data_IF_234971737289
#
_entry.id   IF_234971737289
#
_cell.length_a   1.000
_cell.length_b   1.000
_cell.length_c   1.000
_cell.angle_alpha   90.00
_cell.angle_beta   90.00
_cell.angle_gamma   90.00
#
_symmetry.space_group_name_H-M   'P 1'
#
loop_
_entity.id
_entity.type
_entity.pdbx_description
1 polymer ?
#
# COMPACT_ATOMS: atom_id res chain seq x y z
N UNK A 1 6.83 -13.73 0.43
CA UNK A 1 5.65 -13.53 0.21
C UNK A 1 5.27 -13.04 -0.73
N UNK A 2 4.63 -13.54 -2.00
CA UNK A 2 4.50 -12.72 -3.43
C UNK A 2 3.54 -11.67 -3.16
N UNK A 3 4.11 -10.32 -3.64
CA UNK A 3 3.14 -9.54 -3.25
C UNK A 3 3.19 -8.51 -4.82
N UNK A 4 2.83 -9.50 -5.73
CA UNK A 4 2.44 -8.87 -7.23
C UNK A 4 1.10 -10.02 -7.65
N UNK A 5 0.09 -10.95 -6.70
CA UNK A 5 -0.40 -11.90 -7.82
C UNK A 5 -1.77 -11.57 -8.02
N UNK A 6 -2.19 -10.13 -7.51
CA UNK A 6 -3.80 -9.61 -8.14
C UNK A 6 -3.98 -9.09 -9.63
N UNK A 7 -4.12 -9.42 -10.36
CA UNK A 7 -4.77 -8.99 -11.22
C UNK A 7 -6.40 -9.14 -11.97
N UNK A 8 -6.62 -8.18 -12.40
CA UNK A 8 -7.59 -7.95 -13.08
C UNK A 8 -7.91 -8.75 -14.37
N UNK A 9 -9.33 -9.84 -14.10
CA UNK A 9 -9.65 -10.28 -15.40
C UNK A 9 -10.72 -10.34 -15.39
N UNK A 10 -11.43 -9.92 -16.43
CA UNK A 10 -13.27 -9.69 -16.96
C UNK A 10 -14.01 -9.57 -15.76
N UNK A 11 -14.13 -8.20 -14.95
CA UNK A 11 -14.77 -7.97 -13.90
C UNK A 11 -14.46 -8.88 -12.65
N UNK A 12 -13.53 -9.70 -12.46
CA UNK A 12 -12.80 -10.31 -11.69
C UNK A 12 -11.63 -10.20 -11.04
N UNK A 13 -11.10 -9.65 -9.66
CA UNK A 13 -10.24 -9.70 -9.20
C UNK A 13 -9.38 -10.95 -8.59
N UNK A 14 -8.74 -11.36 -9.45
CA UNK A 14 -7.88 -12.63 -9.13
C UNK A 14 -6.77 -12.44 -8.76
N UNK A 15 -7.04 -13.13 -7.40
CA UNK A 15 -5.48 -13.39 -6.42
C UNK A 15 -5.18 -14.68 -6.44
N UNK A 16 -4.01 -15.23 -5.87
CA UNK A 16 -3.48 -16.28 -6.07
C UNK A 16 -3.82 -17.50 -5.42
N UNK A 17 -4.45 -17.22 -4.58
CA UNK A 17 -5.78 -18.36 -3.85
C UNK A 17 -7.21 -17.92 -4.09
N UNK A 18 -7.71 -17.33 -4.78
CA UNK A 18 -9.20 -17.05 -4.76
C UNK A 18 -9.57 -15.45 -5.86
N UNK A 19 -10.40 -16.24 -6.86
CA UNK A 19 -11.22 -14.95 -7.62
C UNK A 19 -12.56 -14.47 -6.98
N UNK A 20 -12.60 -13.56 -6.95
CA UNK A 20 -13.83 -12.14 -6.62
C UNK A 20 -14.31 -11.61 -7.55
N UNK A 21 -15.49 -11.62 -7.48
CA UNK A 21 -16.35 -10.09 -8.35
C UNK A 21 -16.58 -9.18 -7.50
N UNK A 22 -15.98 -7.92 -8.71
CA UNK A 22 -15.64 -6.89 -8.52
C UNK A 22 -17.49 -6.15 -7.99
N UNK A 23 -18.07 -6.85 -8.33
CA UNK A 23 -19.67 -6.26 -8.24
C UNK A 23 -19.93 -6.85 -6.40
N UNK A 24 -19.04 -7.96 -5.95
CA UNK A 24 -19.40 -7.34 -4.68
C UNK A 24 -18.50 -6.71 -3.49
N UNK A 25 -17.52 -5.93 -4.66
CA UNK A 25 -16.75 -5.01 -3.58
C UNK A 25 -17.18 -3.77 -3.20
N UNK A 26 -17.36 -3.28 -1.99
CA UNK A 26 -17.74 -2.35 -1.53
C UNK A 26 -17.05 -0.90 -1.01
N UNK A 27 -16.06 -0.65 -1.10
CA UNK A 27 -14.60 -0.17 -0.98
C UNK A 27 -12.91 -0.67 -0.77
N UNK A 28 -12.83 0.40 -1.38
CA UNK A 28 -11.30 -0.30 -1.58
C UNK A 28 -10.08 1.08 -0.78
N UNK A 29 -9.24 0.98 -0.29
CA UNK A 29 -8.73 1.51 0.73
C UNK A 29 -7.45 1.17 0.55
N UNK A 30 -5.83 2.41 0.24
CA UNK A 30 -4.74 1.87 -0.12
C UNK A 30 -4.16 3.26 0.95
N UNK A 31 -3.53 2.19 2.14
CA UNK A 31 -3.07 2.34 3.48
C UNK A 31 -1.64 2.30 3.29
N UNK A 32 -0.89 3.02 3.64
CA UNK A 32 0.75 2.97 4.03
C UNK A 32 1.28 3.60 5.08
N UNK A 33 0.88 1.98 5.72
CA UNK A 33 1.31 2.06 7.45
C UNK A 33 2.52 1.84 7.47
N UNK A 34 3.57 1.48 6.76
CA UNK A 34 5.21 1.52 6.48
C UNK A 34 5.70 2.72 6.46
N UNK A 35 4.70 3.51 6.20
CA UNK A 35 5.65 5.42 5.94
C UNK A 35 5.46 5.47 7.50
N UNK A 36 4.07 5.85 7.83
CA UNK A 36 4.37 6.14 9.53
C UNK A 36 4.91 5.59 10.45
N UNK A 37 5.25 4.02 10.25
CA UNK A 37 6.01 3.20 11.12
C UNK A 37 7.59 4.07 11.05
N UNK A 38 7.68 4.12 9.73
CA UNK A 38 9.50 4.54 9.35
C UNK A 38 9.66 6.41 10.28
N UNK A 39 8.49 6.93 10.26
CA UNK A 39 8.93 8.19 10.02
C UNK A 39 9.57 8.06 11.56
N UNK A 40 9.18 7.65 12.79
CA UNK A 40 9.91 7.97 13.97
C UNK A 40 10.96 7.21 14.16
N UNK A 41 11.65 6.16 13.55
CA UNK A 41 13.37 6.04 13.52
C UNK A 41 14.10 7.37 12.57
N UNK A 42 13.44 7.60 11.84
CA UNK A 42 13.88 8.76 10.90
C UNK A 42 14.16 9.80 11.73
N UNK A 43 13.48 10.50 12.25
CA UNK A 43 13.02 12.02 13.39
C UNK A 43 14.27 11.52 14.37
N UNK A 44 14.22 10.29 15.58
CA UNK A 44 14.94 9.99 16.08
C UNK A 44 16.52 9.57 15.88
N UNK A 45 17.09 9.42 14.32
CA UNK A 45 18.40 8.97 13.75
C UNK A 45 18.49 10.76 13.92
N UNK A 46 17.72 11.50 13.30
CA UNK A 46 18.02 13.17 12.96
C UNK A 46 18.04 13.90 14.12
N UNK A 47 17.59 13.70 15.33
CA UNK A 47 17.96 14.14 16.18
C UNK A 47 19.36 13.53 17.16
N UNK A 48 19.13 12.07 17.09
CA UNK A 48 20.91 11.29 17.81
C UNK A 48 22.15 12.23 17.08
N UNK A 49 21.86 12.65 15.31
CA UNK A 49 22.64 13.19 15.02
C UNK A 49 23.15 14.99 15.73
N UNK A 50 21.85 15.30 15.83
CA UNK A 50 22.35 16.52 16.22
C UNK A 50 22.63 16.70 17.24
N UNK A 51 21.78 15.78 18.44
CA UNK A 51 22.78 15.63 20.04
C UNK A 51 23.91 15.59 20.21
N UNK A 52 24.47 14.29 19.13
CA UNK A 52 25.36 14.01 19.23
C UNK A 52 27.02 14.36 18.17
N UNK A 53 26.70 15.75 17.56
CA UNK A 53 27.17 16.16 16.52
C UNK A 53 29.00 16.33 17.01
N UNK A 54 28.94 17.09 17.43
CA UNK A 54 30.21 16.89 18.15
C UNK A 54 31.21 15.88 18.78
N UNK A 55 30.62 14.81 18.73
CA UNK A 55 31.42 13.67 19.20
C UNK A 55 30.96 12.53 17.97
N UNK A 56 30.35 12.68 16.95
CA UNK A 56 30.51 11.58 15.95
C UNK A 56 31.18 12.05 14.76
N UNK A 57 32.18 11.49 14.15
CA UNK A 57 32.93 11.69 12.92
C UNK A 57 31.76 12.13 11.82
N UNK A 58 31.52 12.55 10.65
CA UNK A 58 31.22 13.01 9.62
C UNK A 58 30.71 12.02 8.77
N UNK A 59 31.55 11.09 8.52
CA UNK A 59 31.28 9.84 7.91
C UNK A 59 30.36 8.99 8.74
N UNK A 60 30.34 8.70 10.12
CA UNK A 60 28.82 7.97 10.78
C UNK A 60 27.80 9.13 10.58
N UNK A 61 27.83 9.94 10.44
CA UNK A 61 26.68 11.08 10.31
C UNK A 61 26.58 10.72 9.08
N UNK A 62 27.11 10.36 8.05
CA UNK A 62 26.60 10.40 6.60
C UNK A 62 25.92 8.95 6.73
N UNK A 63 26.38 7.78 7.15
CA UNK A 63 25.78 6.46 7.39
C UNK A 63 24.48 6.25 7.80
N UNK A 64 24.40 7.36 8.84
CA UNK A 64 23.30 7.04 10.08
C UNK A 64 21.86 8.02 9.05
N UNK A 65 22.51 9.02 8.25
CA UNK A 65 21.54 10.10 7.50
C UNK A 65 20.93 9.04 5.80
N UNK A 66 22.05 8.36 5.47
CA UNK A 66 21.91 7.52 4.65
C UNK A 66 20.88 6.59 4.66
N UNK A 67 21.38 5.69 6.18
CA UNK A 67 20.37 4.24 6.42
C UNK A 67 18.87 4.76 6.60
N UNK A 68 18.45 5.60 7.19
CA UNK A 68 17.15 6.51 7.73
C UNK A 68 16.36 6.77 6.52
N UNK A 69 17.22 7.61 5.27
CA UNK A 69 16.49 7.49 4.57
C UNK A 69 16.36 6.93 3.53
N UNK A 70 17.01 5.48 2.90
CA UNK A 70 17.14 4.61 2.71
C UNK A 70 15.82 3.60 3.00
N UNK A 71 15.61 3.73 4.21
CA UNK A 71 14.22 3.15 4.82
C UNK A 71 13.23 3.83 4.54
N UNK A 72 13.21 4.94 4.59
CA UNK A 72 12.31 5.78 4.31
C UNK A 72 11.53 5.53 2.81
N UNK A 73 12.54 5.52 2.25
CA UNK A 73 12.03 5.53 0.51
C UNK A 73 12.07 3.84 0.25
N UNK A 74 12.22 3.02 0.83
CA UNK A 74 11.90 1.22 0.96
C UNK A 74 10.48 1.73 1.43
N UNK A 75 9.89 2.02 2.56
CA UNK A 75 9.07 2.13 3.20
C UNK A 75 7.72 2.81 2.32
N UNK A 76 8.25 4.15 1.54
CA UNK A 76 7.43 4.67 0.79
C UNK A 76 7.12 3.98 -0.48
N UNK A 77 7.51 3.04 -0.90
CA UNK A 77 7.18 2.16 -1.90
C UNK A 77 6.44 0.74 -1.49
N UNK A 78 6.59 0.58 -0.51
CA UNK A 78 5.15 -0.16 -0.34
C UNK A 78 4.24 0.33 -0.02
N UNK A 79 3.32 -0.65 -0.01
CA UNK A 79 1.73 -0.02 0.61
C UNK A 79 0.78 -1.31 0.66
N UNK A 80 -0.05 -1.11 1.16
CA UNK A 80 -1.24 -2.36 1.41
C UNK A 80 -2.39 -1.62 1.29
N UNK A 81 -3.10 -2.37 0.21
CA UNK A 81 -4.80 -2.17 -0.13
C UNK A 81 -5.35 -3.49 0.55
N UNK A 82 -6.11 -2.83 1.10
CA UNK A 82 -7.73 -3.32 2.24
C UNK A 82 -8.64 -3.00 0.98
N UNK A 83 -9.11 -4.32 1.06
CA UNK A 83 -10.17 -4.23 0.44
C UNK A 83 -11.47 -4.53 1.36
N UNK A 84 -12.73 -3.92 1.63
CA UNK A 84 -14.04 -3.95 2.39
C UNK A 84 -15.19 -4.14 1.60
N UNK A 85 -15.13 -5.48 1.86
CA UNK A 85 -16.76 -5.81 1.18
C UNK A 85 -17.52 -6.26 1.97
N UNK A 86 -18.85 -6.65 1.95
CA UNK A 86 -20.18 -6.73 2.97
C UNK A 86 -20.13 -8.33 2.91
N UNK A 87 -20.06 -8.86 1.49
CA UNK A 87 -19.36 -10.23 1.16
C UNK A 87 -18.19 -10.87 1.88
N UNK A 88 -17.02 -10.23 2.21
CA UNK A 88 -15.96 -10.39 2.74
C UNK A 88 -15.73 -10.88 4.30
N UNK A 89 -17.09 -10.29 4.88
CA UNK A 89 -16.90 -10.59 6.30
C UNK A 89 -16.64 -11.89 6.45
N UNK A 90 -15.32 -12.44 7.17
CA UNK A 90 -15.28 -13.81 7.35
C UNK A 90 -13.68 -14.98 6.28
N UNK A 91 -13.57 -14.23 5.54
CA UNK A 91 -12.41 -14.34 4.11
C UNK A 91 -11.15 -13.87 4.41
N UNK A 92 -10.17 -14.44 4.35
CA UNK A 92 -8.93 -13.75 4.48
C UNK A 92 -8.20 -12.81 4.15
N UNK A 93 -9.09 -12.47 2.78
CA UNK A 93 -8.94 -11.05 1.59
C UNK A 93 -9.78 -10.01 2.59
N UNK A 94 -10.68 -10.00 3.97
CA UNK A 94 -10.40 -9.11 4.53
C UNK A 94 -9.16 -8.38 5.15
N UNK A 95 -8.20 -9.66 4.99
CA UNK A 95 -7.05 -9.30 5.48
C UNK A 95 -6.00 -8.60 3.99
N UNK A 96 -4.88 -7.33 4.75
CA UNK A 96 -4.33 -6.35 3.83
C UNK A 96 -3.43 -7.28 2.70
N UNK A 97 -3.77 -6.86 1.56
CA UNK A 97 -3.45 -6.83 -0.16
C UNK A 97 -1.77 -6.29 0.29
N UNK A 98 -0.86 -6.69 0.45
CA UNK A 98 0.60 -6.18 0.26
C UNK A 98 1.30 -6.02 -1.11
N UNK A 99 1.76 -4.85 -1.25
CA UNK A 99 2.32 -4.41 -2.93
C UNK A 99 3.12 -3.61 -3.36
N UNK A 100 3.37 -3.18 -3.88
CA UNK A 100 3.95 -1.61 -4.79
C UNK A 100 3.12 -0.51 -4.39
N UNK A 101 2.70 0.41 -4.51
CA UNK A 101 2.08 1.84 -4.36
C UNK A 101 1.40 2.07 -5.45
N UNK A 102 2.80 1.94 -6.57
CA UNK A 102 2.30 1.74 -8.15
C UNK A 102 1.00 0.79 -8.60
N UNK A 103 1.04 -0.24 -8.12
CA UNK A 103 0.40 -1.74 -8.52
C UNK A 103 -0.64 -1.61 -7.72
N UNK A 104 -0.94 -1.59 -6.44
CA UNK A 104 -2.16 -0.77 -6.13
C UNK A 104 -3.06 0.11 -6.21
N UNK A 105 -2.27 1.17 -6.80
CA UNK A 105 -3.25 2.76 -7.49
C UNK A 105 -3.85 1.83 -8.46
N UNK A 106 -2.81 1.40 -9.52
CA UNK A 106 -3.35 0.95 -10.94
C UNK A 106 -4.59 -0.25 -10.67
N UNK A 107 -4.74 -0.83 -9.76
CA UNK A 107 -5.79 -1.92 -9.31
C UNK A 107 -7.20 -0.80 -8.75
N UNK A 108 -6.50 -0.02 -7.80
CA UNK A 108 -7.62 0.98 -7.37
C UNK A 108 -8.14 1.58 -8.89
N UNK A 109 -7.51 2.46 -9.68
CA UNK A 109 -8.35 3.23 -10.40
C UNK A 109 -9.19 2.27 -11.67
N UNK A 110 -8.80 0.88 -11.63
CA UNK A 110 -9.70 0.21 -12.53
C UNK A 110 -10.53 -0.73 -11.92
N UNK A 111 -10.89 -0.45 -10.23
CA UNK A 111 -11.85 -0.91 -9.93
C UNK A 111 -12.78 0.07 -9.63
N UNK A 112 -12.23 1.66 -9.76
CA UNK A 112 -12.97 2.86 -9.83
C UNK A 112 -13.88 3.22 -11.47
N UNK A 113 -12.83 2.83 -12.73
CA UNK A 113 -13.45 2.80 -13.51
C UNK A 113 -14.58 1.51 -14.29
N UNK A 114 -14.67 0.60 -13.65
CA UNK A 114 -15.41 -0.46 -13.37
C UNK A 114 -16.99 -0.02 -13.18
N UNK A 115 -16.77 0.70 -11.75
CA UNK A 115 -18.23 1.61 -11.24
C UNK A 115 -18.78 2.31 -11.74
N UNK A 116 -18.26 3.10 -12.49
CA UNK A 116 -18.17 4.49 -13.55
C UNK A 116 -19.00 3.70 -14.52
N UNK A 117 -18.69 2.52 -15.18
CA UNK A 117 -19.24 2.25 -16.79
C UNK A 117 -20.38 1.05 -16.29
N UNK A 118 -20.83 0.90 -14.95
CA UNK A 118 -22.12 0.30 -14.60
C UNK A 118 -23.31 1.45 -14.23
N UNK A 119 -22.44 2.49 -13.70
CA UNK A 119 -23.28 3.17 -12.97
C UNK A 119 -24.37 4.06 -14.61
N UNK A 120 -23.03 3.86 -15.50
CA UNK A 120 -24.00 4.85 -17.15
C UNK A 120 -25.04 3.66 -17.22
N UNK A 121 -24.47 2.36 -17.34
CA UNK A 121 -25.34 1.64 -17.78
C UNK A 121 -26.80 1.31 -17.17
N UNK A 122 -26.93 1.72 -15.83
CA UNK A 122 -28.08 1.77 -15.20
C UNK A 122 -28.66 2.96 -15.13
N UNK A 123 -28.01 3.97 -15.52
CA UNK A 123 -29.15 4.88 -15.64
C UNK A 123 -29.83 5.03 -17.36
N UNK A 124 -29.12 4.69 -18.14
CA UNK A 124 -29.33 4.27 -19.48
C UNK A 124 -30.80 2.97 -19.57
N UNK A 125 -31.24 2.66 -18.73
CA UNK A 125 -32.49 1.20 -18.88
C UNK A 125 -33.44 1.59 -18.14
#
# INVERSE_FOLDING_TARGET
MNFNTAKIKNNTLVTHRSSYLLDSITAADVQRPLLSISLVPVIGSCAFCFAFRGILFPDEIAIIIGSATALLIGAARIGQLKLVSRDLRGSELSGAVWGSTKHLKSIHAEITRVWESKEARHESA
#
